data_IF_241030629808
#
_entry.id   IF_241030629808
#
_cell.length_a   1.000
_cell.length_b   1.000
_cell.length_c   1.000
_cell.angle_alpha   90.00
_cell.angle_beta   90.00
_cell.angle_gamma   90.00
#
_symmetry.space_group_name_H-M   'P 1'
#
loop_
_entity.id
_entity.type
_entity.pdbx_description
1 polymer ?
#
# COMPACT_ATOMS: atom_id res chain seq x y z
N UNK A 1 9.55 -4.28 -18.39
CA UNK A 1 10.04 -5.41 -18.96
C UNK A 1 10.81 -6.92 -18.13
N UNK A 2 9.94 -7.58 -17.83
CA UNK A 2 9.73 -8.67 -16.72
C UNK A 2 11.36 -9.49 -17.71
N UNK A 3 12.32 -9.71 -16.53
CA UNK A 3 13.55 -10.38 -16.63
C UNK A 3 12.85 -12.07 -16.79
N UNK A 4 13.49 -12.22 -17.85
CA UNK A 4 12.67 -14.41 -18.03
C UNK A 4 14.33 -14.83 -17.08
N UNK A 5 13.46 -15.17 -15.72
CA UNK A 5 14.29 -16.13 -14.61
C UNK A 5 14.24 -17.76 -15.25
N UNK A 6 15.57 -18.33 -15.25
CA UNK A 6 15.68 -19.72 -15.43
C UNK A 6 15.27 -20.78 -14.72
N UNK A 7 14.26 -21.52 -14.55
CA UNK A 7 14.10 -22.90 -14.10
C UNK A 7 15.02 -22.87 -12.79
N UNK A 8 16.15 -23.05 -13.10
CA UNK A 8 17.26 -23.08 -11.54
C UNK A 8 18.01 -22.15 -10.98
N UNK A 9 17.39 -20.87 -11.34
CA UNK A 9 17.69 -19.43 -10.71
C UNK A 9 17.28 -19.40 -9.85
N UNK A 10 16.98 -18.37 -8.34
CA UNK A 10 17.01 -17.95 -7.13
C UNK A 10 15.40 -17.26 -7.18
N UNK A 11 14.18 -17.33 -6.82
CA UNK A 11 13.43 -16.83 -7.37
C UNK A 11 13.11 -15.50 -6.77
N UNK A 12 12.38 -14.67 -7.65
CA UNK A 12 12.08 -13.53 -7.68
C UNK A 12 11.58 -13.29 -6.01
N UNK A 13 11.05 -13.87 -5.73
CA UNK A 13 10.19 -13.73 -4.40
C UNK A 13 11.27 -13.17 -3.15
N UNK A 14 12.59 -13.34 -3.33
CA UNK A 14 13.76 -13.16 -2.67
C UNK A 14 13.74 -14.41 -1.78
N UNK A 15 12.69 -15.61 -1.61
CA UNK A 15 13.02 -16.92 -0.65
C UNK A 15 14.44 -17.61 -1.03
N UNK A 16 15.37 -17.15 -1.58
CA UNK A 16 16.40 -18.19 -2.20
C UNK A 16 16.17 -19.50 -2.34
N UNK A 17 15.18 -20.13 -2.85
CA UNK A 17 14.54 -21.20 -3.29
C UNK A 17 14.61 -21.44 -4.85
N UNK A 18 15.27 -22.19 -5.36
CA UNK A 18 15.17 -22.07 -7.13
C UNK A 18 13.41 -21.70 -7.57
N UNK A 19 13.55 -20.95 -8.51
CA UNK A 19 12.26 -20.00 -9.35
C UNK A 19 10.87 -21.62 -9.35
N UNK A 20 11.85 -23.05 -10.53
CA UNK A 20 10.86 -24.09 -10.39
C UNK A 20 10.06 -24.65 -9.42
N UNK A 21 10.69 -24.55 -7.72
CA UNK A 21 10.82 -24.94 -6.93
C UNK A 21 9.57 -24.06 -5.72
N UNK A 22 9.70 -22.67 -6.41
CA UNK A 22 8.59 -21.71 -5.33
C UNK A 22 7.36 -20.79 -6.55
N UNK A 23 7.97 -20.20 -7.51
CA UNK A 23 7.16 -19.29 -8.44
C UNK A 23 6.58 -19.85 -9.27
N UNK A 24 7.32 -20.61 -10.44
CA UNK A 24 7.17 -21.19 -11.42
C UNK A 24 6.16 -21.44 -11.67
N UNK A 25 5.20 -22.11 -11.25
CA UNK A 25 3.54 -22.67 -11.07
C UNK A 25 2.96 -21.41 -10.89
N UNK A 26 3.10 -20.30 -10.08
CA UNK A 26 2.08 -19.39 -10.06
C UNK A 26 2.21 -18.40 -11.13
N UNK A 27 3.46 -18.39 -11.76
CA UNK A 27 3.63 -17.78 -12.87
C UNK A 27 2.68 -17.74 -14.26
N UNK A 28 3.23 -19.65 -14.00
CA UNK A 28 2.24 -19.98 -15.15
C UNK A 28 1.27 -19.77 -15.10
N UNK A 29 0.02 -19.96 -13.97
CA UNK A 29 -1.45 -19.85 -14.06
C UNK A 29 -1.70 -18.16 -13.97
N UNK A 30 -0.36 -17.40 -13.42
CA UNK A 30 -0.78 -16.17 -14.22
C UNK A 30 -0.97 -15.76 -15.37
N UNK A 31 0.18 -16.22 -16.26
CA UNK A 31 0.09 -16.36 -17.58
C UNK A 31 -0.99 -16.64 -18.79
N UNK A 32 -1.48 -17.68 -18.05
CA UNK A 32 -2.92 -18.31 -18.27
C UNK A 32 -3.87 -17.04 -18.05
N UNK A 33 -4.16 -16.92 -17.29
CA UNK A 33 -5.24 -15.91 -16.99
C UNK A 33 -5.30 -14.23 -18.23
N UNK A 34 -3.45 -14.13 -17.84
CA UNK A 34 -3.30 -12.89 -19.09
C UNK A 34 -3.14 -13.22 -20.56
N UNK A 35 -3.28 -14.05 -20.45
CA UNK A 35 -3.81 -14.73 -22.35
C UNK A 35 -4.83 -15.07 -22.29
N UNK A 36 -5.97 -15.21 -21.58
CA UNK A 36 -7.33 -15.10 -21.26
C UNK A 36 -7.87 -13.66 -21.33
N UNK A 37 -7.20 -12.51 -21.34
CA UNK A 37 -7.94 -10.88 -21.33
C UNK A 37 -8.03 -10.34 -20.28
N UNK A 38 -7.67 -11.27 -18.56
CA UNK A 38 -7.81 -10.50 -17.28
C UNK A 38 -6.18 -10.26 -17.01
N UNK A 39 -6.67 -8.79 -16.23
CA UNK A 39 -5.77 -7.88 -15.82
C UNK A 39 -4.77 -8.46 -14.38
N UNK A 40 -3.91 -8.85 -14.69
CA UNK A 40 -3.32 -9.81 -13.67
C UNK A 40 -2.13 -8.77 -13.18
N UNK A 41 -1.38 -9.29 -11.49
CA UNK A 41 -0.68 -8.28 -10.80
C UNK A 41 0.47 -8.51 -11.72
N UNK A 42 1.29 -7.22 -11.68
CA UNK A 42 2.88 -7.64 -12.05
C UNK A 42 3.77 -7.76 -10.44
N UNK A 43 4.68 -8.51 -11.19
CA UNK A 43 5.27 -8.88 -9.93
C UNK A 43 6.13 -7.79 -8.84
N UNK A 44 6.26 -6.61 -9.32
CA UNK A 44 6.60 -5.71 -8.30
C UNK A 44 6.01 -5.25 -7.17
N UNK A 45 4.62 -5.34 -7.46
CA UNK A 45 3.57 -5.47 -6.21
C UNK A 45 3.12 -6.20 -5.56
N UNK A 46 3.45 -7.81 -6.22
CA UNK A 46 3.50 -8.94 -5.51
C UNK A 46 4.09 -9.07 -4.06
N UNK A 47 3.87 -8.84 -2.68
CA UNK A 47 4.56 -8.78 -1.22
C UNK A 47 4.86 -10.29 -0.94
N UNK A 48 6.06 -10.28 -0.57
CA UNK A 48 6.76 -11.42 0.22
C UNK A 48 6.15 -11.92 2.05
N UNK A 49 6.75 -12.59 2.53
CA UNK A 49 5.93 -12.44 3.76
C UNK A 49 6.88 -11.57 4.93
N UNK A 50 7.98 -11.02 4.73
CA UNK A 50 8.32 -9.77 5.36
C UNK A 50 7.64 -8.70 4.85
N UNK A 51 7.58 -8.39 3.83
CA UNK A 51 6.66 -7.42 3.32
C UNK A 51 5.04 -7.12 3.99
N UNK A 52 4.54 -8.10 3.99
CA UNK A 52 3.28 -8.36 4.47
C UNK A 52 3.28 -8.33 6.14
N UNK A 53 3.86 -8.80 6.82
CA UNK A 53 4.24 -8.48 8.17
C UNK A 53 4.15 -6.96 8.09
N UNK A 54 5.42 -6.13 7.71
CA UNK A 54 5.95 -5.21 7.52
C UNK A 54 4.44 -3.89 7.50
N UNK A 55 3.37 -4.94 6.91
CA UNK A 55 1.61 -4.33 6.22
C UNK A 55 1.18 -4.07 7.51
N UNK A 56 0.97 -5.68 8.09
CA UNK A 56 0.52 -5.68 8.79
C UNK A 56 0.57 -4.53 10.06
N UNK A 57 1.97 -4.55 10.80
CA UNK A 57 2.45 -3.31 11.48
C UNK A 57 2.07 -2.33 11.33
N UNK A 58 2.13 -2.20 10.16
CA UNK A 58 1.59 -0.22 9.61
C UNK A 58 0.32 -0.45 9.73
N UNK A 59 -0.43 -1.13 9.65
CA UNK A 59 -2.11 -1.44 9.76
C UNK A 59 -2.46 -1.11 11.50
N UNK A 60 -1.93 -1.97 12.00
CA UNK A 60 -1.84 -1.35 13.69
C UNK A 60 -1.91 -0.29 14.11
N UNK A 61 -0.88 0.51 13.83
CA UNK A 61 -0.62 1.81 14.04
C UNK A 61 -2.23 2.84 13.60
N UNK A 62 -2.20 2.57 12.12
CA UNK A 62 -3.41 3.18 11.68
C UNK A 62 -4.61 2.73 12.39
N UNK A 63 -4.61 2.11 12.86
CA UNK A 63 -6.14 1.50 13.35
C UNK A 63 -6.09 2.24 14.94
N UNK A 64 -5.17 2.13 15.16
CA UNK A 64 -5.11 2.66 17.06
C UNK A 64 -5.12 4.36 16.63
N UNK A 65 -4.69 5.33 15.28
CA UNK A 65 -4.60 6.96 15.35
C UNK A 65 -6.07 6.83 15.21
N UNK A 66 -6.98 6.08 14.04
CA UNK A 66 -8.47 6.05 13.76
C UNK A 66 -9.22 6.02 14.99
N UNK A 67 -8.95 4.90 15.52
CA UNK A 67 -9.99 4.39 17.21
C UNK A 67 -9.84 5.69 18.12
N UNK A 68 -8.72 6.34 18.44
CA UNK A 68 -8.00 7.43 19.09
C UNK A 68 -8.89 8.92 18.70
N UNK A 69 -8.75 9.27 17.71
CA UNK A 69 -9.23 10.20 16.97
C UNK A 69 -11.12 9.89 17.17
N UNK A 70 -11.85 8.59 16.80
CA UNK A 70 -13.03 8.27 17.01
C UNK A 70 -13.25 8.91 18.14
N UNK A 71 -12.64 8.66 19.78
CA UNK A 71 -12.44 8.52 20.50
C UNK A 71 -12.50 10.55 21.20
N UNK A 72 -11.69 11.01 20.60
CA UNK A 72 -11.72 12.28 21.14
C UNK A 72 -12.12 13.41 19.83
N UNK A 73 -12.41 13.10 18.74
CA UNK A 73 -13.15 14.18 18.11
C UNK A 73 -14.65 14.76 18.64
N UNK A 74 -14.41 15.89 18.35
CA UNK A 74 -15.76 16.64 19.23
C UNK A 74 -16.09 18.08 18.52
N UNK A 75 -17.31 18.43 18.13
CA UNK A 75 -17.61 19.84 17.90
C UNK A 75 -16.80 20.86 18.11
N UNK A 76 -16.45 21.59 16.93
CA UNK A 76 -15.93 22.61 17.42
C UNK A 76 -14.40 22.66 17.27
N UNK A 77 -13.56 21.61 17.37
CA UNK A 77 -12.28 21.31 16.76
C UNK A 77 -12.16 21.68 15.23
N UNK A 78 -10.54 22.00 15.64
CA UNK A 78 -10.01 22.50 14.14
C UNK A 78 -9.46 21.16 13.63
N UNK A 79 -9.08 21.32 12.65
CA UNK A 79 -8.82 20.44 11.33
C UNK A 79 -7.37 20.46 11.82
N UNK A 80 -6.68 22.11 11.97
CA UNK A 80 -5.03 21.50 12.20
C UNK A 80 -5.08 20.83 13.91
N UNK A 81 -5.54 21.09 14.48
CA UNK A 81 -5.31 19.92 15.92
C UNK A 81 -5.78 18.13 15.36
N UNK A 82 -6.48 18.46 14.85
CA UNK A 82 -6.95 16.82 14.34
C UNK A 82 -5.52 16.13 13.45
N UNK A 83 -5.22 16.90 12.87
CA UNK A 83 -3.83 16.81 11.74
C UNK A 83 -2.98 16.60 13.15
N UNK A 84 -2.15 17.50 13.81
CA UNK A 84 -1.28 17.37 14.54
C UNK A 84 -1.56 16.10 15.88
N UNK A 85 -2.74 15.49 16.41
CA UNK A 85 -3.26 14.59 16.93
C UNK A 85 -2.76 12.89 16.23
N UNK A 86 -3.04 12.90 14.74
CA UNK A 86 -2.41 12.04 13.52
C UNK A 86 -1.13 11.79 13.51
N UNK A 87 -0.48 13.86 13.74
CA UNK A 87 1.45 13.18 13.65
C UNK A 87 1.96 12.77 14.52
N UNK A 88 1.40 13.19 15.84
CA UNK A 88 1.98 13.23 17.43
C UNK A 88 2.12 11.57 17.29
N UNK A 89 0.65 11.20 17.13
CA UNK A 89 0.71 9.45 17.19
C UNK A 89 0.84 8.59 16.53
N UNK A 90 0.89 8.94 15.26
CA UNK A 90 1.91 8.27 14.66
C UNK A 90 3.02 8.04 14.22
N UNK A 91 4.25 8.66 14.83
CA UNK A 91 5.21 9.04 15.12
C UNK A 91 5.72 8.79 16.55
N UNK A 92 4.84 8.99 17.54
CA UNK A 92 5.07 8.18 18.74
C UNK A 92 5.19 6.62 18.84
N UNK A 93 4.22 6.40 17.38
CA UNK A 93 4.15 4.53 17.20
C UNK A 93 5.48 4.31 16.54
N UNK A 94 6.03 4.62 16.19
CA UNK A 94 7.22 4.32 15.15
C UNK A 94 7.02 4.60 13.71
N UNK A 95 5.13 5.11 13.32
CA UNK A 95 5.00 5.16 12.16
C UNK A 95 5.91 6.72 11.57
N UNK A 96 5.75 6.83 10.17
CA UNK A 96 5.71 7.96 9.29
C UNK A 96 4.61 7.80 8.83
N UNK A 97 3.55 9.19 8.82
CA UNK A 97 2.26 9.46 8.27
C UNK A 97 2.61 9.74 6.73
N UNK A 98 1.84 8.78 5.96
CA UNK A 98 2.05 8.55 4.29
C UNK A 98 1.50 10.21 4.05
N UNK A 99 0.56 10.70 4.34
CA UNK A 99 0.27 12.37 3.67
C UNK A 99 1.76 13.38 3.99
N UNK A 100 2.51 13.17 4.84
CA UNK A 100 3.48 13.96 5.48
C UNK A 100 4.36 14.60 4.13
N UNK A 101 4.13 15.77 3.88
CA UNK A 101 5.16 16.45 2.94
C UNK A 101 4.58 16.18 1.17
N UNK A 102 3.31 15.53 1.19
CA UNK A 102 3.06 15.28 -0.14
C UNK A 102 2.09 16.57 -0.63
N UNK A 103 2.44 16.91 -1.84
CA UNK A 103 2.07 18.38 -1.94
C UNK A 103 0.83 18.34 -3.19
N UNK A 104 0.63 17.19 -3.35
CA UNK A 104 -1.23 17.15 -3.89
C UNK A 104 -2.08 17.64 -2.39
N UNK A 105 -1.71 16.71 -1.18
CA UNK A 105 -2.87 17.22 0.03
C UNK A 105 -2.74 18.53 0.94
N UNK A 106 -1.94 19.60 0.49
CA UNK A 106 -2.31 21.28 0.08
C UNK A 106 -3.80 21.40 -0.19
N UNK A 107 -4.09 20.61 -1.19
CA UNK A 107 -5.15 20.86 -1.98
C UNK A 107 -6.45 20.52 -2.20
N UNK A 108 -6.33 19.12 -1.85
CA UNK A 108 -7.14 18.19 -1.24
C UNK A 108 -7.34 16.45 -0.90
N UNK A 109 -7.53 16.23 -0.05
CA UNK A 109 -8.28 15.25 0.39
C UNK A 109 -9.17 15.11 -0.95
N UNK A 110 -9.38 14.23 -1.89
CA UNK A 110 -9.74 14.18 -3.23
C UNK A 110 -11.47 13.67 -2.75
N UNK A 111 -11.97 14.67 -2.22
CA UNK A 111 -13.74 13.99 -2.71
C UNK A 111 -14.39 13.37 -3.85
N UNK A 112 -15.31 13.06 -3.66
CA UNK A 112 -15.60 12.06 -4.96
C UNK A 112 -16.00 13.14 -6.01
N UNK A 113 -16.31 14.10 -5.38
CA UNK A 113 -16.76 15.60 -6.30
C UNK A 113 -15.69 16.17 -7.12
N UNK A 114 -14.65 15.90 -6.05
CA UNK A 114 -13.43 16.67 -6.86
C UNK A 114 -12.84 16.01 -8.29
N UNK A 115 -13.16 14.55 -7.75
CA UNK A 115 -12.53 13.40 -9.36
C UNK A 115 -13.09 13.96 -10.31
N UNK A 116 -14.83 14.09 -10.59
CA UNK A 116 -15.66 14.68 -11.82
C UNK A 116 -14.74 15.66 -12.38
N UNK A 117 -14.33 16.90 -11.75
CA UNK A 117 -14.02 18.30 -12.25
C UNK A 117 -12.08 17.71 -13.06
N UNK A 118 -11.92 17.23 -12.74
CA UNK A 118 -10.33 17.05 -13.26
C UNK A 118 -10.61 16.20 -14.63
N UNK A 119 -11.40 15.51 -15.02
CA UNK A 119 -11.64 15.13 -16.23
C UNK A 119 -12.63 15.67 -17.81
N UNK A 120 -12.76 17.51 -17.31
CA UNK A 120 -12.81 17.69 -18.87
C UNK A 120 -11.60 18.09 -19.32
N UNK A 121 -11.49 17.93 -20.33
CA UNK A 121 -10.28 18.13 -21.67
C UNK A 121 -10.06 19.59 -21.51
#
# INVERSE_FOLDING_TARGET
MSVKIGRNDPCWCGSGRKYKACHEAFDEKIARYASQGHIVPQRNIIKNAEQIAGIKESCKINIAVLDYIEKNIHEGMNTAEIDKIVYDMTTSMGGIPAPLNYDCLLYTSPSPRDRSVSRMP
#
